data_IF_350316060504
#
_entry.id   IF_350316060504
#
_cell.length_a   1.000
_cell.length_b   1.000
_cell.length_c   1.000
_cell.angle_alpha   90.00
_cell.angle_beta   90.00
_cell.angle_gamma   90.00
#
_symmetry.space_group_name_H-M   'P 1'
#
loop_
_entity.id
_entity.type
_entity.pdbx_description
1 polymer ?
#
# COMPACT_ATOMS: atom_id res chain seq x y z
N UNK A 1 17.85 0.27 -16.36
CA UNK A 1 17.50 -1.02 -16.47
C UNK A 1 16.52 -1.88 -15.10
N UNK A 2 15.30 -1.40 -15.24
CA UNK A 2 14.31 -1.66 -14.26
C UNK A 2 14.97 -3.71 -13.39
N UNK A 3 14.94 -3.55 -11.86
CA UNK A 3 15.87 -5.17 -12.11
C UNK A 3 14.01 -5.25 -10.91
N UNK A 4 13.94 -7.09 -11.56
CA UNK A 4 13.03 -7.51 -11.01
C UNK A 4 13.06 -8.04 -9.58
N UNK A 5 14.13 -8.32 -8.84
CA UNK A 5 14.26 -8.89 -7.79
C UNK A 5 14.74 -7.89 -6.75
N UNK A 6 14.79 -8.10 -5.38
CA UNK A 6 15.04 -6.99 -4.48
C UNK A 6 16.72 -7.34 -4.02
N UNK A 7 17.56 -5.92 -4.18
CA UNK A 7 19.70 -6.40 -4.46
C UNK A 7 19.65 -6.51 -2.95
N UNK A 8 20.74 -6.99 -2.59
CA UNK A 8 21.66 -6.74 -1.11
C UNK A 8 22.67 -5.70 -1.76
N UNK A 9 22.71 -4.96 -0.65
CA UNK A 9 23.76 -3.28 -1.01
C UNK A 9 24.42 -3.35 0.47
N UNK A 10 25.63 -2.55 0.28
CA UNK A 10 26.58 -2.43 1.19
C UNK A 10 25.70 -0.79 1.24
N UNK A 11 24.80 -0.23 1.80
CA UNK A 11 24.55 1.19 1.99
C UNK A 11 24.82 1.13 3.42
N UNK A 12 25.22 2.60 3.84
CA UNK A 12 25.62 3.05 5.22
C UNK A 12 23.92 3.12 6.01
N UNK A 13 23.39 3.41 4.98
CA UNK A 13 21.83 3.78 6.14
C UNK A 13 21.56 2.60 6.25
N UNK A 14 21.61 1.52 5.76
CA UNK A 14 20.46 0.30 5.66
C UNK A 14 21.32 -0.89 6.84
N UNK A 15 22.61 -0.09 7.51
CA UNK A 15 23.67 -0.94 8.26
C UNK A 15 22.68 -1.04 9.18
N UNK A 16 21.44 -0.91 10.05
CA UNK A 16 21.22 -0.76 11.35
C UNK A 16 20.47 -2.22 11.72
N UNK A 17 20.84 -2.70 12.88
CA UNK A 17 20.95 -4.12 13.08
C UNK A 17 18.97 -4.50 13.36
N UNK A 18 18.98 -3.62 14.30
CA UNK A 18 17.41 -3.52 14.67
C UNK A 18 16.69 -2.84 14.06
N UNK A 19 16.48 -2.43 13.14
CA UNK A 19 15.46 -2.04 11.84
C UNK A 19 15.47 -2.60 10.64
N UNK A 20 14.34 -3.17 10.39
CA UNK A 20 14.57 -2.87 8.96
C UNK A 20 14.11 -2.04 7.96
N UNK A 21 15.51 -2.40 7.15
CA UNK A 21 15.85 -1.05 6.32
C UNK A 21 16.10 -1.34 4.87
N UNK A 22 14.97 -0.49 4.06
CA UNK A 22 14.87 -0.71 2.70
C UNK A 22 15.46 0.41 1.91
N UNK A 23 15.99 0.75 0.76
CA UNK A 23 16.08 1.76 0.00
C UNK A 23 15.02 2.00 -1.39
N UNK A 24 14.36 2.44 -1.81
CA UNK A 24 13.46 2.26 -2.68
C UNK A 24 14.17 3.18 -3.71
N UNK A 25 14.49 2.84 -5.02
CA UNK A 25 14.50 3.92 -6.00
C UNK A 25 13.47 4.02 -7.05
N UNK A 26 12.59 4.95 -6.96
CA UNK A 26 11.40 5.27 -7.80
C UNK A 26 12.10 5.30 -9.06
N UNK A 27 13.09 5.82 -9.91
CA UNK A 27 13.21 5.73 -11.22
C UNK A 27 14.35 6.82 -11.39
N UNK A 28 14.81 6.99 -12.94
CA UNK A 28 16.03 7.61 -12.82
C UNK A 28 15.34 9.11 -13.61
N UNK A 29 15.69 9.78 -12.66
CA UNK A 29 15.10 11.53 -13.37
C UNK A 29 15.72 11.73 -14.96
N UNK A 30 17.10 11.07 -15.34
CA UNK A 30 18.13 11.35 -16.75
C UNK A 30 16.74 10.70 -17.30
N UNK A 31 16.17 8.99 -17.06
CA UNK A 31 15.01 8.79 -18.41
C UNK A 31 13.93 9.33 -18.07
N UNK A 32 13.40 10.26 -19.27
CA UNK A 32 12.41 10.89 -19.85
C UNK A 32 10.96 10.09 -19.23
N UNK A 33 10.84 9.21 -19.39
CA UNK A 33 9.65 8.46 -19.66
C UNK A 33 9.26 7.92 -17.22
N UNK A 34 10.42 7.94 -16.89
CA UNK A 34 10.86 8.25 -15.24
C UNK A 34 10.09 9.30 -15.08
N UNK A 35 10.84 10.33 -15.33
CA UNK A 35 11.17 11.76 -15.32
C UNK A 35 9.40 12.03 -15.22
N UNK A 36 8.80 12.27 -16.50
CA UNK A 36 7.49 12.27 -16.57
C UNK A 36 6.45 11.83 -15.82
N UNK A 37 6.70 10.21 -15.48
CA UNK A 37 5.88 9.86 -14.74
C UNK A 37 6.18 10.14 -12.95
N UNK A 38 7.24 10.60 -12.70
CA UNK A 38 7.44 11.52 -11.44
C UNK A 38 7.12 12.72 -11.39
N UNK A 39 7.13 13.76 -12.32
CA UNK A 39 6.44 15.10 -12.67
C UNK A 39 4.83 14.87 -12.54
N UNK A 40 4.43 13.87 -12.80
CA UNK A 40 2.99 13.59 -12.58
C UNK A 40 2.76 13.71 -11.02
N UNK A 41 1.58 13.61 -10.51
CA UNK A 41 0.86 13.79 -9.31
C UNK A 41 0.42 12.28 -9.35
N UNK A 42 -0.44 11.61 -10.02
CA UNK A 42 -0.66 9.89 -10.27
C UNK A 42 0.25 9.22 -10.15
N UNK A 43 1.55 9.68 -10.78
CA UNK A 43 2.69 8.45 -11.33
C UNK A 43 3.56 8.50 -9.66
N UNK A 44 3.44 10.17 -8.77
CA UNK A 44 4.06 9.84 -7.59
C UNK A 44 2.90 9.21 -6.14
N UNK A 45 1.58 9.36 -6.49
CA UNK A 45 0.85 8.46 -5.58
C UNK A 45 0.82 7.11 -6.07
N UNK A 46 1.01 6.81 -7.23
CA UNK A 46 0.68 5.34 -7.49
C UNK A 46 2.37 4.37 -6.93
N UNK A 47 3.83 5.19 -6.71
CA UNK A 47 4.56 4.73 -6.31
C UNK A 47 4.60 5.20 -5.16
N UNK A 48 4.09 5.94 -4.47
CA UNK A 48 3.88 6.18 -2.56
C UNK A 48 2.90 5.42 -2.37
N UNK A 49 1.76 4.26 -2.52
CA UNK A 49 1.16 3.60 -2.58
C UNK A 49 2.24 1.90 -2.51
N UNK A 50 2.34 1.68 -3.78
CA UNK A 50 3.22 0.61 -3.97
C UNK A 50 4.31 0.27 -2.71
N UNK A 51 4.91 1.53 -2.18
CA UNK A 51 5.74 1.72 -1.01
C UNK A 51 5.18 1.51 0.31
N UNK A 52 3.90 1.90 0.47
CA UNK A 52 2.80 1.89 1.55
C UNK A 52 2.57 0.21 1.83
N UNK A 53 1.72 -0.35 0.64
CA UNK A 53 1.72 -1.95 0.70
C UNK A 53 2.87 -2.66 0.51
N UNK A 54 3.80 -2.63 0.26
CA UNK A 54 5.13 -2.85 0.50
C UNK A 54 5.58 -2.94 2.00
N UNK A 55 5.59 -2.22 2.80
CA UNK A 55 5.76 -2.12 4.16
C UNK A 55 4.64 -2.34 5.00
N UNK A 56 3.76 -2.31 4.54
CA UNK A 56 2.03 -2.95 5.02
C UNK A 56 2.36 -4.25 4.90
N UNK A 57 2.81 -4.84 4.13
CA UNK A 57 3.20 -6.37 4.14
C UNK A 57 3.42 -7.18 4.55
N UNK A 58 4.73 -6.09 4.38
CA UNK A 58 5.88 -7.04 5.19
C UNK A 58 5.59 -7.10 6.87
N UNK A 59 5.19 -6.00 7.28
CA UNK A 59 4.72 -6.05 8.94
C UNK A 59 3.65 -6.66 9.53
N UNK A 60 2.58 -6.87 8.56
CA UNK A 60 1.76 -8.47 8.63
C UNK A 60 2.31 -9.82 8.52
N UNK A 61 2.85 -9.59 7.88
CA UNK A 61 4.09 -11.23 7.53
C UNK A 61 5.03 -11.04 8.32
N UNK A 62 5.65 -9.97 9.15
CA UNK A 62 6.45 -10.05 10.05
C UNK A 62 6.00 -9.27 11.16
N UNK A 63 5.36 -9.26 12.29
CA UNK A 63 4.91 -8.70 12.78
C UNK A 63 5.57 -8.70 14.19
N UNK A 64 6.17 -7.41 14.59
CA UNK A 64 7.00 -6.83 15.71
C UNK A 64 6.13 -7.47 16.89
N UNK A 65 6.80 -8.07 17.84
CA UNK A 65 6.42 -8.35 19.11
C UNK A 65 5.88 -7.82 19.82
N UNK A 66 4.89 -7.29 21.27
CA UNK A 66 4.31 -5.77 21.53
C UNK A 66 3.89 -4.90 20.84
N UNK A 67 3.85 -5.12 19.34
CA UNK A 67 2.94 -4.24 18.40
C UNK A 67 1.45 -4.14 18.43
N UNK A 68 0.83 -3.35 18.06
CA UNK A 68 -0.87 -3.71 17.66
C UNK A 68 -0.78 -4.60 16.53
N UNK A 69 0.59 -4.43 15.27
CA UNK A 69 0.04 -5.57 14.98
C UNK A 69 0.36 -7.54 14.90
N UNK A 70 1.08 -7.42 15.76
CA UNK A 70 0.91 -8.74 16.44
C UNK A 70 -0.51 -9.06 16.88
N UNK A 71 -1.29 -8.45 16.83
CA UNK A 71 -3.09 -9.08 16.97
C UNK A 71 -3.40 -8.53 16.37
N UNK A 72 -3.51 -7.85 15.42
CA UNK A 72 -4.56 -6.71 14.69
C UNK A 72 -4.65 -7.71 13.41
N UNK A 73 -5.59 -8.22 12.92
CA UNK A 73 -6.00 -8.56 11.28
C UNK A 73 -6.38 -6.95 11.27
N UNK A 74 -5.11 -7.57 9.56
CA UNK A 74 -4.90 -6.36 8.50
C UNK A 74 -5.94 -5.61 8.27
N UNK A 75 -6.81 -4.48 8.92
CA UNK A 75 -7.70 -3.61 8.84
C UNK A 75 -7.20 -2.50 8.51
N UNK A 76 -7.44 -1.95 7.41
CA UNK A 76 -8.24 0.10 7.48
C UNK A 76 -9.48 0.00 7.50
N UNK A 77 -8.93 1.13 8.30
CA UNK A 77 -10.36 1.93 8.32
C UNK A 77 -10.46 3.03 7.57
N UNK A 78 -11.37 3.01 7.17
CA UNK A 78 -11.12 4.25 5.48
C UNK A 78 -12.52 4.87 5.79
N UNK A 79 -12.68 6.37 5.49
CA UNK A 79 -13.77 7.09 5.31
C UNK A 79 -13.98 7.51 4.26
N UNK A 80 -14.84 7.44 3.44
CA UNK A 80 -15.81 7.19 1.94
C UNK A 80 -15.22 8.65 1.91
N UNK A 81 -14.69 9.30 0.49
CA UNK A 81 -14.59 10.49 -0.18
C UNK A 81 -15.43 10.66 -1.36
N UNK A 82 -15.82 11.88 -1.02
CA UNK A 82 -16.94 12.39 -2.50
C UNK A 82 -15.84 11.24 -3.89
N UNK A 83 -16.98 11.09 -4.61
CA UNK A 83 -16.64 10.46 -5.60
C UNK A 83 -16.24 9.06 -5.39
N UNK A 84 -15.59 8.75 -4.82
CA UNK A 84 -14.77 7.10 -4.02
C UNK A 84 -16.29 6.22 -4.87
N UNK A 85 -15.31 4.95 -5.37
CA UNK A 85 -16.40 3.87 -5.37
C UNK A 85 -15.54 2.55 -4.77
N UNK A 86 -16.36 1.53 -4.87
CA UNK A 86 -15.87 0.40 -3.87
C UNK A 86 -14.85 -0.11 -5.08
N UNK A 87 -14.82 -0.12 -6.18
CA UNK A 87 -13.73 -0.27 -7.53
C UNK A 87 -12.72 0.06 -7.08
N UNK A 88 -12.86 1.36 -7.19
CA UNK A 88 -11.47 2.61 -7.41
C UNK A 88 -10.86 2.18 -5.61
N UNK A 89 -11.46 2.13 -4.60
CA UNK A 89 -10.63 1.53 -2.90
C UNK A 89 -10.22 0.35 -3.36
N UNK A 90 -11.19 -0.87 -3.91
CA UNK A 90 -10.22 -2.08 -4.38
C UNK A 90 -8.70 -2.00 -5.17
N UNK A 91 -8.90 -1.67 -6.04
CA UNK A 91 -7.96 -0.90 -6.85
C UNK A 91 -6.32 0.06 -5.75
N UNK A 92 -7.48 1.20 -5.78
CA UNK A 92 -6.38 1.69 -4.32
C UNK A 92 -5.61 0.74 -3.34
N UNK A 93 -6.37 -0.16 -2.54
CA UNK A 93 -5.87 -0.81 -1.73
C UNK A 93 -5.36 -2.19 -1.59
N UNK A 94 -5.23 -2.80 -3.06
CA UNK A 94 -4.80 -3.63 -3.47
C UNK A 94 -5.89 -5.37 -3.12
N UNK A 95 -7.23 -4.80 -3.01
CA UNK A 95 -8.06 -5.91 -2.94
C UNK A 95 -8.82 -6.30 -3.68
N UNK A 96 -10.01 -6.75 -3.66
CA UNK A 96 -10.68 -7.43 -4.48
C UNK A 96 -12.38 -6.26 -3.90
N UNK A 97 -13.13 -6.00 -4.52
CA UNK A 97 -14.02 -5.30 -4.46
C UNK A 97 -15.04 -6.29 -3.61
N UNK A 98 -15.12 -7.59 -3.84
CA UNK A 98 -15.72 -8.55 -2.54
C UNK A 98 -14.89 -8.23 -1.41
N UNK A 99 -14.25 -8.62 -1.15
CA UNK A 99 -13.22 -8.67 -0.22
C UNK A 99 -14.17 -7.21 0.94
N UNK A 100 -14.00 -5.92 -0.01
CA UNK A 100 -14.36 -4.70 0.73
C UNK A 100 -15.96 -5.14 1.38
N UNK A 101 -16.85 -5.24 0.33
CA UNK A 101 -18.24 -5.71 0.52
C UNK A 101 -18.76 -6.76 1.44
N UNK A 102 -17.89 -7.66 1.73
CA UNK A 102 -17.67 -9.06 2.89
C UNK A 102 -17.48 -8.52 3.89
N UNK A 103 -16.47 -7.63 4.17
CA UNK A 103 -15.78 -7.18 5.43
C UNK A 103 -16.59 -6.16 6.20
N UNK A 104 -17.11 -6.01 5.23
CA UNK A 104 -18.15 -4.46 5.76
C UNK A 104 -19.66 -5.09 5.84
N UNK A 105 -20.36 -6.08 5.03
CA UNK A 105 -21.57 -6.60 5.39
C UNK A 105 -22.27 -5.67 4.17
N UNK A 106 -21.81 -5.34 3.31
CA UNK A 106 -22.33 -4.66 1.72
C UNK A 106 -23.06 -5.10 1.01
N UNK A 107 -24.63 -5.30 0.70
CA UNK A 107 -25.39 -6.17 -0.31
C UNK A 107 -25.15 -5.77 -1.67
N UNK A 108 -24.61 -4.39 -1.89
CA UNK A 108 -24.36 -3.75 -3.27
C UNK A 108 -23.05 -3.03 -3.27
N UNK A 109 -22.58 -2.25 -4.41
CA UNK A 109 -21.63 -1.69 -4.37
C UNK A 109 -21.49 -0.34 -4.29
N UNK A 110 -22.68 0.19 -3.62
CA UNK A 110 -23.21 1.59 -2.98
C UNK A 110 -22.35 2.19 -1.83
N UNK A 111 -21.78 2.97 -1.90
CA UNK A 111 -21.16 3.64 -0.63
C UNK A 111 -21.19 5.52 -0.55
N UNK A 112 -21.35 5.54 0.58
CA UNK A 112 -21.52 6.63 0.51
C UNK A 112 -20.49 8.03 1.53
N UNK A 113 -20.52 9.26 1.02
CA UNK A 113 -19.57 10.02 1.55
C UNK A 113 -19.72 10.30 3.28
N UNK A 114 -18.35 9.80 3.88
CA UNK A 114 -18.09 9.96 5.32
C UNK A 114 -18.85 8.54 5.52
N UNK A 115 -18.98 7.74 4.80
CA UNK A 115 -18.96 6.05 5.85
C UNK A 115 -17.71 5.70 5.92
N UNK A 116 -17.71 5.06 7.47
CA UNK A 116 -17.12 4.18 7.64
C UNK A 116 -16.84 2.70 6.77
N UNK A 117 -15.49 2.53 6.72
CA UNK A 117 -15.56 1.03 6.02
C UNK A 117 -14.16 0.47 6.34
N UNK A 118 -13.94 -0.78 6.76
CA UNK A 118 -13.17 -1.61 7.04
C UNK A 118 -12.72 -2.39 5.50
N UNK A 119 -11.30 -1.88 5.20
CA UNK A 119 -10.62 -2.98 4.15
C UNK A 119 -10.02 -3.67 4.53
N UNK A 120 -10.02 -5.15 4.73
CA UNK A 120 -8.97 -6.27 4.76
C UNK A 120 -7.85 -6.18 3.72
N UNK A 121 -6.87 -5.75 4.31
CA UNK A 121 -5.12 -6.15 3.47
C UNK A 121 -5.18 -7.59 3.76
N UNK A 122 -5.36 -7.98 4.42
CA UNK A 122 -4.71 -9.78 4.73
C UNK A 122 -4.85 -10.76 3.12
N UNK A 123 -5.70 -10.19 2.36
CA UNK A 123 -6.48 -11.20 0.97
C UNK A 123 -6.04 -9.77 -0.59
N UNK A 124 -4.89 -9.67 -0.02
CA UNK A 124 -4.25 -8.79 -0.90
C UNK A 124 -2.94 -9.39 -2.17
#
# INVERSE_FOLDING_TARGET
IHKKNVESAYFRVLKSVDIPSVLVESGFITNPEDAKRLSKKEGRRMIARSIFLGIHNYFIDYPLSGTLLENSQAYVNYIVQEGDTISELAIRFGVTSESIRKTNNLSSNSIYKNQKIKIDLSNS
#
